data_IF_346193326033
#
_entry.id   IF_346193326033
#
_cell.length_a   1.000
_cell.length_b   1.000
_cell.length_c   1.000
_cell.angle_alpha   90.00
_cell.angle_beta   90.00
_cell.angle_gamma   90.00
#
_symmetry.space_group_name_H-M   'P 1'
#
loop_
_entity.id
_entity.type
_entity.pdbx_description
1 polymer ?
#
# COMPACT_ATOMS: atom_id res chain seq x y z
N UNK A 1 -28.73 -1.17 -21.98
CA UNK A 1 -28.14 -0.82 -21.53
C UNK A 1 -27.64 0.98 -21.64
N UNK A 2 -27.13 1.39 -20.72
CA UNK A 2 -26.88 3.29 -20.90
C UNK A 2 -25.62 3.69 -20.83
N UNK A 3 -25.57 3.94 -22.32
CA UNK A 3 -24.36 4.42 -23.08
C UNK A 3 -23.42 5.79 -22.60
N UNK A 4 -24.37 6.13 -20.94
CA UNK A 4 -24.19 7.30 -20.36
C UNK A 4 -23.70 6.98 -19.20
N UNK A 5 -22.75 7.49 -18.03
CA UNK A 5 -22.10 7.25 -17.27
C UNK A 5 -23.49 7.65 -15.97
N UNK A 6 -23.42 6.51 -15.19
CA UNK A 6 -24.56 6.59 -14.42
C UNK A 6 -23.99 7.68 -12.79
N UNK A 7 -22.58 7.72 -12.61
CA UNK A 7 -21.97 8.42 -11.30
C UNK A 7 -23.25 9.74 -11.26
N UNK A 8 -23.71 10.54 -10.01
CA UNK A 8 -24.47 11.40 -9.85
C UNK A 8 -23.98 12.25 -8.38
N UNK A 9 -23.82 13.48 -8.97
CA UNK A 9 -23.29 13.88 -7.78
C UNK A 9 -24.01 15.49 -7.93
N UNK A 10 -24.37 16.20 -6.82
CA UNK A 10 -25.47 17.00 -6.59
C UNK A 10 -26.91 16.69 -6.95
N UNK A 11 -27.38 15.56 -7.32
CA UNK A 11 -28.49 15.37 -8.56
C UNK A 11 -28.03 14.99 -9.46
N UNK A 12 -27.15 15.15 -9.97
CA UNK A 12 -26.51 15.44 -11.48
C UNK A 12 -26.17 14.09 -11.65
N UNK A 13 -26.51 13.45 -12.55
CA UNK A 13 -25.68 12.40 -13.50
C UNK A 13 -24.40 12.74 -14.11
N UNK A 14 -23.49 12.57 -14.23
CA UNK A 14 -22.59 12.53 -15.12
C UNK A 14 -22.72 12.42 -16.81
N UNK A 15 -23.56 11.93 -17.16
CA UNK A 15 -23.81 11.90 -18.60
C UNK A 15 -23.16 11.97 -19.37
N UNK A 16 -21.62 11.80 -19.41
CA UNK A 16 -20.37 11.35 -19.98
C UNK A 16 -20.53 9.81 -20.80
N UNK A 17 -20.28 9.87 -22.23
CA UNK A 17 -20.57 8.54 -22.76
C UNK A 17 -19.00 7.32 -22.29
N UNK A 18 -19.62 5.88 -22.26
CA UNK A 18 -19.42 5.03 -21.31
C UNK A 18 -18.87 4.07 -22.53
N UNK A 19 -17.91 3.46 -22.80
CA UNK A 19 -17.53 2.03 -23.61
C UNK A 19 -19.08 1.19 -23.23
N UNK A 20 -19.23 0.43 -24.40
CA UNK A 20 -20.28 -0.31 -24.47
C UNK A 20 -20.24 -1.52 -23.32
N UNK A 21 -21.19 -1.45 -22.42
CA UNK A 21 -21.07 -2.51 -20.95
C UNK A 21 -20.51 -1.91 -19.93
N UNK A 22 -19.73 -0.85 -19.69
CA UNK A 22 -19.52 -0.26 -19.00
C UNK A 22 -20.88 0.82 -17.98
N UNK A 23 -20.92 0.99 -17.11
CA UNK A 23 -21.43 2.17 -15.98
C UNK A 23 -21.35 3.14 -15.87
N UNK A 24 -19.92 3.71 -15.75
CA UNK A 24 -19.05 4.57 -15.46
C UNK A 24 -18.27 5.22 -16.50
N UNK A 25 -17.81 6.23 -16.90
CA UNK A 25 -16.59 6.71 -17.82
C UNK A 25 -15.45 6.65 -16.99
N UNK A 26 -14.42 6.08 -17.21
CA UNK A 26 -13.30 6.15 -17.56
C UNK A 26 -12.70 6.97 -15.93
N UNK A 27 -12.88 8.33 -15.89
CA UNK A 27 -13.04 8.99 -14.72
C UNK A 27 -13.34 8.35 -13.17
N UNK A 28 -15.05 8.41 -13.31
CA UNK A 28 -15.83 7.95 -12.56
C UNK A 28 -15.33 6.42 -11.85
N UNK A 29 -14.84 5.51 -13.29
CA UNK A 29 -14.19 4.66 -12.78
C UNK A 29 -12.79 4.35 -12.13
N UNK A 30 -12.52 5.16 -12.38
CA UNK A 30 -10.85 5.25 -11.10
C UNK A 30 -11.27 5.79 -9.82
N UNK A 31 -12.59 6.47 -9.41
CA UNK A 31 -12.98 7.11 -8.46
C UNK A 31 -12.88 6.12 -7.42
N UNK A 32 -12.91 6.61 -5.88
CA UNK A 32 -12.96 5.29 -4.84
C UNK A 32 -13.85 6.36 -4.04
N UNK A 33 -14.18 4.86 -3.24
CA UNK A 33 -15.02 5.73 -2.30
C UNK A 33 -14.03 6.02 -1.01
N UNK A 34 -14.51 7.29 -0.47
CA UNK A 34 -13.14 7.90 0.56
C UNK A 34 -13.66 7.06 1.78
N UNK A 35 -14.84 6.59 1.99
CA UNK A 35 -14.40 5.33 3.55
C UNK A 35 -13.58 3.94 3.15
N UNK A 36 -14.61 2.70 2.01
CA UNK A 36 -14.09 2.03 2.10
C UNK A 36 -13.19 1.64 0.99
N UNK A 37 -12.32 2.62 0.14
CA UNK A 37 -12.06 2.51 -1.15
C UNK A 37 -12.68 1.77 -2.52
N UNK A 38 -13.54 1.24 -2.41
CA UNK A 38 -14.04 0.39 -3.41
C UNK A 38 -14.72 1.57 -4.67
N UNK A 39 -14.91 0.97 -6.04
CA UNK A 39 -15.25 2.29 -6.72
C UNK A 39 -16.63 2.56 -6.22
N UNK A 40 -16.65 4.53 -6.09
CA UNK A 40 -17.77 5.33 -5.85
C UNK A 40 -18.59 5.04 -6.59
N UNK A 41 -19.64 5.31 -6.40
CA UNK A 41 -21.07 5.19 -7.47
C UNK A 41 -21.29 6.90 -7.28
N UNK A 42 -21.21 7.30 -6.09
CA UNK A 42 -22.22 8.70 -6.15
C UNK A 42 -21.23 9.55 -5.60
N UNK A 43 -21.17 10.81 -5.93
CA UNK A 43 -20.69 11.99 -4.14
C UNK A 43 -21.87 12.29 -3.45
N UNK A 44 -21.56 12.33 -2.39
CA UNK A 44 -22.28 12.74 -1.52
C UNK A 44 -22.49 14.35 -1.33
N UNK A 45 -23.97 14.93 -1.50
CA UNK A 45 -24.05 16.56 -1.58
C UNK A 45 -24.13 16.63 -0.25
N UNK A 46 -23.56 16.16 0.96
CA UNK A 46 -23.86 16.98 2.06
C UNK A 46 -22.27 16.97 2.69
N UNK A 47 -21.20 16.10 1.74
CA UNK A 47 -19.51 16.50 2.33
C UNK A 47 -18.86 16.98 1.54
N UNK A 48 -19.09 16.73 0.03
CA UNK A 48 -18.62 16.41 -1.18
C UNK A 48 -17.86 15.37 -1.59
N UNK A 49 -17.68 14.54 -0.64
CA UNK A 49 -17.17 12.71 -0.60
C UNK A 49 -17.59 11.92 -1.21
N UNK A 50 -16.60 10.97 -2.32
CA UNK A 50 -17.33 10.33 -3.33
C UNK A 50 -17.26 9.09 -2.45
N UNK A 51 -18.50 8.06 -2.29
CA UNK A 51 -19.37 7.13 -2.04
C UNK A 51 -19.37 5.95 -2.44
N UNK A 52 -19.41 5.04 -1.89
CA UNK A 52 -20.10 3.92 -2.40
C UNK A 52 -21.82 3.50 -2.26
N UNK A 53 -22.06 2.40 -3.43
CA UNK A 53 -23.15 2.25 -2.95
C UNK A 53 -24.82 3.16 -2.82
N UNK A 54 -25.33 2.74 -2.87
CA UNK A 54 -27.14 3.59 -2.26
C UNK A 54 -27.78 2.62 -2.24
N UNK A 55 -27.85 2.16 -1.03
CA UNK A 55 -27.99 2.76 0.17
C UNK A 55 -26.06 2.49 0.38
N UNK A 56 -25.73 2.75 1.36
CA UNK A 56 -24.10 2.70 1.42
C UNK A 56 -24.05 1.31 1.74
N UNK A 57 -22.73 0.78 1.29
CA UNK A 57 -22.01 -0.58 1.33
C UNK A 57 -22.07 -0.56 3.38
N UNK A 58 -21.45 -2.45 3.46
CA UNK A 58 -21.99 -2.64 4.92
C UNK A 58 -20.72 -2.29 5.64
N UNK A 59 -19.46 -2.04 4.96
CA UNK A 59 -18.33 -1.53 5.48
C UNK A 59 -18.36 0.31 5.85
N UNK A 60 -19.22 0.57 5.46
CA UNK A 60 -19.31 2.24 5.11
C UNK A 60 -20.23 2.34 6.22
N UNK A 61 -20.35 3.69 6.89
CA UNK A 61 -21.18 4.93 7.44
C UNK A 61 -21.26 6.21 7.40
N UNK A 62 -21.88 6.89 8.26
CA UNK A 62 -22.09 7.91 7.90
C UNK A 62 -22.15 8.48 9.93
N UNK A 63 -21.90 10.08 9.79
CA UNK A 63 -21.87 10.50 11.15
C UNK A 63 -21.86 11.96 11.37
N UNK A 64 -21.95 12.68 12.14
CA UNK A 64 -21.80 14.48 12.05
C UNK A 64 -20.74 14.64 13.19
N UNK A 65 -19.44 15.40 12.52
CA UNK A 65 -18.44 15.68 13.55
C UNK A 65 -18.77 16.94 14.25
N UNK A 66 -19.19 16.50 15.49
CA UNK A 66 -20.01 17.29 16.38
C UNK A 66 -18.95 19.04 16.85
N UNK A 67 -18.16 19.10 16.41
CA UNK A 67 -17.15 20.14 16.93
C UNK A 67 -17.14 21.55 15.86
N UNK A 68 -17.95 21.13 14.92
CA UNK A 68 -17.74 21.93 13.99
C UNK A 68 -18.83 23.37 13.74
N UNK A 69 -18.78 24.24 13.27
CA UNK A 69 -20.28 24.76 13.21
C UNK A 69 -21.09 24.29 11.66
N UNK A 70 -22.31 24.33 12.15
CA UNK A 70 -23.12 23.22 11.23
C UNK A 70 -23.82 24.89 10.18
N UNK A 71 -23.22 25.11 9.00
CA UNK A 71 -23.61 26.27 7.77
C UNK A 71 -22.97 26.97 7.73
N UNK A 72 -23.88 27.42 6.62
CA UNK A 72 -23.32 28.34 5.22
C UNK A 72 -22.73 28.62 3.95
N UNK A 73 -21.40 27.94 4.01
CA UNK A 73 -20.48 27.53 3.45
C UNK A 73 -19.62 26.39 3.90
N UNK A 74 -19.92 25.63 5.07
CA UNK A 74 -18.98 23.63 5.44
C UNK A 74 -20.35 23.40 4.87
N UNK A 75 -19.60 22.55 3.88
CA UNK A 75 -20.29 21.12 3.37
C UNK A 75 -20.89 20.64 5.08
N UNK A 76 -21.99 20.09 5.30
CA UNK A 76 -22.88 20.03 5.89
C UNK A 76 -22.48 19.06 7.12
N UNK A 77 -21.84 19.38 8.28
CA UNK A 77 -20.72 18.39 9.43
C UNK A 77 -20.73 16.60 9.07
N UNK A 78 -21.57 16.06 8.06
CA UNK A 78 -21.99 15.08 7.38
C UNK A 78 -20.35 14.54 7.05
N UNK A 79 -19.95 13.18 7.67
CA UNK A 79 -18.73 12.66 7.01
C UNK A 79 -18.90 11.34 6.88
N UNK A 80 -18.53 10.56 5.92
CA UNK A 80 -18.02 9.05 5.48
C UNK A 80 -17.45 8.45 5.89
N UNK A 81 -17.26 7.29 6.68
CA UNK A 81 -16.38 6.86 7.57
C UNK A 81 -16.73 5.48 7.75
N UNK A 82 -15.34 4.90 7.68
CA UNK A 82 -15.86 3.04 8.21
C UNK A 82 -16.15 2.84 9.25
N UNK A 83 -17.05 1.76 9.09
CA UNK A 83 -17.54 1.23 10.65
C UNK A 83 -15.99 0.86 10.74
N UNK A 84 -16.31 1.06 12.67
CA UNK A 84 -15.64 0.83 13.56
C UNK A 84 -14.61 -0.08 13.37
N UNK A 85 -15.46 -1.36 13.32
CA UNK A 85 -14.77 -2.97 12.64
C UNK A 85 -14.30 -3.01 11.25
N UNK A 86 -14.64 -1.91 11.19
CA UNK A 86 -13.32 -2.21 9.27
C UNK A 86 -12.49 -0.55 9.06
N UNK A 87 -12.49 0.42 9.80
CA UNK A 87 -11.86 1.94 10.04
C UNK A 87 -10.07 1.09 9.48
N UNK A 88 -9.65 0.28 9.88
CA UNK A 88 -8.24 -0.57 9.74
C UNK A 88 -7.85 -1.20 8.69
N UNK A 89 -9.26 -1.34 8.46
CA UNK A 89 -9.12 -2.74 6.78
C UNK A 89 -8.25 -2.13 5.66
N UNK A 90 -7.81 -0.99 5.31
CA UNK A 90 -7.37 -0.47 4.28
C UNK A 90 -6.19 -0.02 4.40
N UNK A 91 -6.01 0.32 5.86
CA UNK A 91 -4.57 0.31 6.18
C UNK A 91 -3.62 -0.95 6.50
N UNK A 92 -4.09 -1.51 6.82
CA UNK A 92 -3.85 -3.11 7.24
C UNK A 92 -3.57 -3.87 5.84
N UNK A 93 -4.34 -3.61 4.84
CA UNK A 93 -4.17 -3.96 3.52
C UNK A 93 -2.61 -3.45 2.96
N UNK A 94 -2.38 -2.20 3.06
CA UNK A 94 -1.29 -1.61 2.66
C UNK A 94 -0.35 -1.89 3.61
N UNK A 95 -0.07 -1.58 4.96
CA UNK A 95 0.69 -2.55 5.35
C UNK A 95 1.11 -3.63 5.19
N UNK A 96 0.28 -4.77 5.32
CA UNK A 96 0.64 -6.16 4.85
C UNK A 96 1.08 -6.12 3.44
N UNK A 97 0.95 -5.41 2.04
CA UNK A 97 1.63 -5.48 1.00
C UNK A 97 3.06 -5.13 1.07
N UNK A 98 3.46 -3.55 1.94
CA UNK A 98 4.75 -3.07 2.33
C UNK A 98 5.45 -4.20 3.23
N UNK A 99 4.90 -4.94 3.98
CA UNK A 99 5.70 -6.09 4.74
C UNK A 99 6.05 -7.10 3.84
N UNK A 100 5.02 -7.32 2.90
CA UNK A 100 5.45 -8.34 1.57
C UNK A 100 6.48 -7.91 0.94
N UNK A 101 6.80 -6.91 0.25
CA UNK A 101 7.97 -6.41 -0.38
C UNK A 101 9.07 -6.24 0.34
N UNK A 102 8.92 -5.76 1.82
CA UNK A 102 10.07 -5.81 2.60
C UNK A 102 10.90 -7.09 2.53
N UNK A 103 9.95 -8.22 2.90
CA UNK A 103 10.16 -9.33 2.82
C UNK A 103 11.20 -10.27 2.12
N UNK A 104 10.34 -9.75 0.81
CA UNK A 104 11.07 -10.13 -0.23
C UNK A 104 12.42 -9.61 -0.93
N UNK A 105 12.57 -8.60 -0.14
CA UNK A 105 13.66 -7.03 -0.74
C UNK A 105 14.90 -8.38 0.25
N UNK A 106 14.50 -8.16 1.71
CA UNK A 106 15.16 -9.31 2.64
C UNK A 106 15.80 -10.77 1.89
N UNK A 107 14.87 -10.81 1.48
CA UNK A 107 14.84 -12.83 0.60
C UNK A 107 15.72 -12.20 -0.38
N UNK A 108 16.09 -11.54 -1.31
CA UNK A 108 16.87 -11.30 -2.41
C UNK A 108 18.41 -10.58 -1.68
N UNK A 109 17.98 -10.13 -0.63
CA UNK A 109 19.84 -9.74 0.23
C UNK A 109 20.16 -10.71 0.76
N UNK A 110 19.15 -11.17 1.60
CA UNK A 110 20.22 -12.97 2.20
C UNK A 110 20.88 -13.86 1.17
N UNK A 111 19.96 -13.69 -0.26
CA UNK A 111 20.43 -14.83 -1.02
C UNK A 111 21.61 -14.25 -1.67
N UNK A 112 21.86 -13.39 -2.09
CA UNK A 112 22.73 -12.19 -2.80
C UNK A 112 24.31 -12.31 -1.48
N UNK A 113 24.01 -12.62 0.04
CA UNK A 113 24.70 -12.59 0.71
C UNK A 113 25.59 -13.94 0.79
N UNK A 114 24.68 -15.20 0.29
CA UNK A 114 24.65 -16.85 0.72
C UNK A 114 25.50 -17.06 -0.64
N UNK A 115 25.21 -16.40 -2.12
CA UNK A 115 26.29 -16.45 -3.04
C UNK A 115 27.57 -15.93 -2.71
N UNK A 116 27.76 -14.76 -2.35
CA UNK A 116 28.92 -14.56 -2.01
C UNK A 116 29.90 -15.15 -1.24
N UNK A 117 28.87 -15.54 0.06
CA UNK A 117 29.77 -16.54 1.18
C UNK A 117 30.30 -17.73 0.17
N UNK A 118 29.77 -18.53 -0.71
CA UNK A 118 29.94 -19.51 -1.61
C UNK A 118 31.19 -18.90 -2.01
N UNK A 119 31.08 -17.67 -3.00
CA UNK A 119 32.34 -17.23 -3.46
C UNK A 119 33.64 -17.71 -2.67
N UNK A 120 33.46 -16.85 -1.28
CA UNK A 120 34.88 -16.54 -0.70
C UNK A 120 35.25 -18.09 0.00
N UNK A 121 34.34 -18.65 -0.29
CA UNK A 121 34.66 -20.52 0.55
C UNK A 121 35.49 -21.22 -0.62
N UNK A 122 34.89 -20.94 -2.11
CA UNK A 122 35.41 -21.09 -3.06
C UNK A 122 36.75 -20.94 -3.52
N UNK A 123 36.97 -19.28 -3.30
CA UNK A 123 38.45 -18.91 -3.57
C UNK A 123 39.55 -18.84 -2.33
N UNK A 124 38.96 -19.48 -0.75
CA UNK A 124 39.61 -20.64 -0.07
C UNK A 124 40.17 -21.20 -0.27
N UNK A 125 39.29 -22.11 -0.46
CA UNK A 125 39.66 -23.61 -0.83
C UNK A 125 39.18 -24.31 0.54
N UNK A 126 38.15 -24.27 1.06
CA UNK A 126 37.97 -24.61 2.56
C UNK A 126 36.10 -24.08 2.26
N UNK A 127 35.56 -25.61 2.95
CA UNK A 127 34.00 -25.45 2.88
C UNK A 127 33.26 -25.24 4.17
N UNK A 128 31.56 -25.87 4.69
CA UNK A 128 31.62 -25.27 5.71
C UNK A 128 31.73 -27.13 6.53
N UNK A 129 32.24 -27.29 5.85
CA UNK A 129 32.80 -29.21 6.57
C UNK A 129 34.04 -28.84 7.63
N UNK A 130 34.61 -27.80 7.11
CA UNK A 130 36.03 -27.39 7.71
C UNK A 130 35.62 -26.69 9.02
N UNK A 131 34.76 -26.42 9.65
CA UNK A 131 34.17 -25.59 10.85
C UNK A 131 34.06 -26.44 11.41
N UNK A 132 34.88 -26.86 12.63
CA UNK A 132 34.96 -27.76 13.74
C UNK A 132 34.24 -26.67 14.97
N UNK A 133 33.15 -27.33 15.40
CA UNK A 133 32.65 -27.04 16.66
C UNK A 133 33.24 -26.36 17.40
N UNK A 134 32.90 -24.42 17.82
CA UNK A 134 33.81 -24.07 18.79
C UNK A 134 35.29 -23.07 18.25
N UNK A 135 35.55 -23.29 16.41
CA UNK A 135 36.14 -22.41 15.84
C UNK A 135 35.27 -21.51 14.97
N UNK A 136 34.90 -20.46 14.77
CA UNK A 136 33.96 -19.38 14.68
C UNK A 136 34.97 -18.76 13.21
N UNK A 137 36.05 -19.60 12.54
CA UNK A 137 37.05 -18.92 11.63
C UNK A 137 36.44 -18.48 10.35
N UNK A 138 34.92 -18.98 9.92
CA UNK A 138 33.85 -18.30 8.61
C UNK A 138 33.65 -17.34 9.25
N UNK A 139 33.49 -17.06 10.49
CA UNK A 139 32.56 -15.86 10.86
C UNK A 139 33.23 -14.71 10.66
N UNK A 140 34.83 -15.00 11.29
CA UNK A 140 35.58 -14.06 11.41
C UNK A 140 36.59 -13.62 10.00
N UNK A 141 36.69 -14.21 9.27
CA UNK A 141 36.80 -14.13 7.65
C UNK A 141 36.08 -13.46 7.08
N UNK A 142 34.50 -13.90 7.28
CA UNK A 142 33.34 -12.86 6.77
C UNK A 142 33.05 -11.69 6.87
N UNK A 143 33.42 -11.44 8.47
CA UNK A 143 33.61 -10.30 9.21
C UNK A 143 34.98 -9.41 8.93
N UNK A 144 35.71 -9.87 8.48
CA UNK A 144 37.03 -9.23 8.02
C UNK A 144 36.95 -8.71 6.61
N UNK A 145 36.04 -9.22 5.71
CA UNK A 145 35.92 -9.18 4.47
C UNK A 145 34.81 -7.72 4.28
N UNK A 146 33.70 -7.95 5.20
CA UNK A 146 32.35 -6.82 5.34
C UNK A 146 33.24 -5.83 5.56
N UNK A 147 34.25 -5.97 6.78
CA UNK A 147 34.77 -4.37 7.05
C UNK A 147 35.60 -3.78 6.27
N UNK A 148 36.27 -4.94 5.44
CA UNK A 148 37.40 -4.15 4.05
C UNK A 148 36.21 -3.70 2.83
N UNK A 149 35.19 -4.32 2.75
CA UNK A 149 34.85 -3.52 1.39
C UNK A 149 33.25 -2.34 2.05
N UNK A 150 33.04 -2.22 3.41
CA UNK A 150 32.61 -1.27 4.02
C UNK A 150 33.69 0.12 3.90
N UNK A 151 34.72 -0.23 4.36
CA UNK A 151 35.91 0.65 4.60
C UNK A 151 36.57 1.22 2.91
N UNK A 152 36.16 0.16 2.21
CA UNK A 152 35.78 0.73 0.48
C UNK A 152 35.27 1.49 -0.10
N UNK A 153 34.00 1.20 0.92
CA UNK A 153 32.66 1.95 0.35
C UNK A 153 32.70 3.25 1.39
N UNK A 154 32.91 3.76 2.33
CA UNK A 154 33.23 4.86 2.70
C UNK A 154 34.08 5.90 2.28
N UNK A 155 35.47 5.16 1.44
CA UNK A 155 36.13 5.99 0.72
C UNK A 155 35.98 6.36 -0.50
N UNK A 156 34.74 5.59 -1.44
CA UNK A 156 34.59 6.07 -2.69
C UNK A 156 32.78 7.11 -2.15
N UNK A 157 32.52 7.50 -1.40
CA UNK A 157 31.74 7.93 -1.33
C UNK A 157 31.82 9.29 -0.70
N UNK A 158 33.54 9.88 -0.29
CA UNK A 158 33.77 11.12 -0.37
C UNK A 158 34.93 11.72 -1.51
#
# INVERSE_FOLDING_TARGET
MSDTCKFSTYGYACGKPVEHGRYLCEEHASAKCASCGQPATHGCDFCGQFVCGMPLCDECTYGTEQGKPSGAWGFMNHIHVSKPEFADKHENARLKATLESERQRHAEVRKAALEEAARIAERTGRNNEDDWPGETWIAEVIAKEIRALLSKLEKANV
#
